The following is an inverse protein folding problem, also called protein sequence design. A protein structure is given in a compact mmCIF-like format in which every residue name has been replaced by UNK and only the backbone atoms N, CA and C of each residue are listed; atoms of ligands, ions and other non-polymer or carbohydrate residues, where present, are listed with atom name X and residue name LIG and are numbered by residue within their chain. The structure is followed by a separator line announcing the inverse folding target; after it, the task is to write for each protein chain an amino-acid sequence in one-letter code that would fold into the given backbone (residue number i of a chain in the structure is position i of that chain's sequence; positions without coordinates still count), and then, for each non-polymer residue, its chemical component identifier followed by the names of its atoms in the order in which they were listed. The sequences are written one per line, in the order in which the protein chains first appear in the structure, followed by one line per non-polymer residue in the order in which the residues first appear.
data_IF_669590513702
#
_entry.id   IF_669590513702
#
_cell.length_a   1.000
_cell.length_b   1.000
_cell.length_c   1.000
_cell.angle_alpha   90.00
_cell.angle_beta   90.00
_cell.angle_gamma   90.00
#
_symmetry.space_group_name_H-M   'P 1'
#
loop_
_entity.id
_entity.type
_entity.pdbx_description
1 polymer ?
#
# COMPACT_ATOMS: atom_id res chain seq x y z
N UNK A 1 12.71 20.08 13.35
CA UNK A 1 12.69 20.84 15.11
C UNK A 1 11.33 20.49 15.53
N UNK A 2 11.00 20.14 16.84
CA UNK A 2 9.58 19.72 17.25
C UNK A 2 8.48 20.77 16.85
N UNK A 3 8.88 22.00 17.05
CA UNK A 3 7.91 22.82 16.28
C UNK A 3 7.73 23.28 15.15
N UNK A 4 8.67 22.42 14.07
CA UNK A 4 7.99 22.09 12.53
C UNK A 4 7.12 21.59 12.44
N UNK A 5 6.60 20.45 13.14
CA UNK A 5 6.16 19.21 13.27
C UNK A 5 4.53 19.91 13.51
N UNK A 6 4.79 20.47 14.45
CA UNK A 6 3.93 21.36 14.83
C UNK A 6 3.00 22.44 14.23
N UNK A 7 3.41 23.26 13.38
CA UNK A 7 3.53 23.98 12.29
C UNK A 7 3.35 23.60 10.96
N UNK A 8 3.63 22.64 10.34
CA UNK A 8 3.84 22.56 9.14
C UNK A 8 3.29 21.57 8.64
N UNK A 9 2.88 20.38 9.96
CA UNK A 9 3.04 18.90 9.18
C UNK A 9 1.32 18.27 8.95
N UNK A 10 0.44 18.86 7.55
CA UNK A 10 -1.22 18.24 7.65
C UNK A 10 -1.33 17.12 8.08
N UNK A 11 -0.33 15.95 8.27
CA UNK A 11 -0.75 14.92 8.65
C UNK A 11 -0.67 14.71 10.22
N UNK A 12 -0.03 15.66 10.94
CA UNK A 12 -0.18 15.61 12.63
C UNK A 12 -1.57 16.16 12.61
N UNK A 13 -1.91 17.21 12.32
CA UNK A 13 -3.48 17.76 12.49
C UNK A 13 -4.79 16.99 12.03
N UNK A 14 -4.11 15.93 10.67
CA UNK A 14 -5.60 15.33 10.50
C UNK A 14 -5.94 14.57 11.90
N UNK A 15 -4.83 13.85 12.05
CA UNK A 15 -4.81 12.65 13.43
C UNK A 15 -5.39 13.31 14.45
N UNK A 16 -4.75 14.32 14.48
CA UNK A 16 -5.48 15.28 15.69
C UNK A 16 -6.97 15.46 15.55
N UNK A 17 -7.52 15.95 14.83
CA UNK A 17 -8.72 16.22 14.42
C UNK A 17 -9.50 15.22 14.07
N UNK A 18 -9.02 13.59 13.92
CA UNK A 18 -9.89 12.64 13.86
C UNK A 18 -9.98 11.83 15.09
N UNK A 19 -8.73 12.09 16.16
CA UNK A 19 -9.32 11.50 17.29
C UNK A 19 -10.37 12.53 17.67
N UNK A 20 -10.57 13.68 17.87
CA UNK A 20 -11.94 14.50 18.01
C UNK A 20 -13.31 13.67 17.25
N UNK A 21 -13.04 13.46 16.02
CA UNK A 21 -14.25 13.11 15.19
C UNK A 21 -14.71 11.42 15.69
N UNK A 22 -13.53 10.55 15.99
CA UNK A 22 -13.85 9.23 16.52
C UNK A 22 -14.33 9.48 17.53
N UNK A 23 -13.92 10.33 18.69
CA UNK A 23 -14.30 10.25 20.12
C UNK A 23 -16.33 10.66 19.83
N UNK A 24 -16.54 11.53 19.12
CA UNK A 24 -17.76 12.27 18.59
C UNK A 24 -18.78 11.26 17.95
N UNK A 25 -18.02 10.07 17.47
CA UNK A 25 -18.34 9.06 16.66
C UNK A 25 -18.92 7.81 17.51
N UNK A 26 -18.29 7.93 18.80
CA UNK A 26 -18.24 6.36 19.18
C UNK A 26 -19.38 7.01 20.32
N UNK A 27 -19.18 8.30 20.54
CA UNK A 27 -20.89 8.34 21.79
C UNK A 27 -21.71 9.15 20.77
N UNK A 28 -22.25 8.64 19.70
CA UNK A 28 -23.37 8.74 18.83
C UNK A 28 -23.50 9.86 18.27
N UNK A 29 -22.70 10.88 18.70
CA UNK A 29 -22.91 12.38 17.46
C UNK A 29 -22.31 12.33 16.43
N UNK A 30 -22.74 11.43 15.54
CA UNK A 30 -22.57 11.41 14.29
C UNK A 30 -22.20 12.63 13.15
N UNK A 31 -23.23 13.34 13.28
CA UNK A 31 -23.49 15.03 12.70
C UNK A 31 -22.21 15.55 13.23
N UNK A 32 -21.84 15.91 13.67
CA UNK A 32 -21.05 16.67 14.90
C UNK A 32 -19.24 16.16 14.24
N UNK A 33 -19.05 14.99 14.32
CA UNK A 33 -18.50 13.71 14.23
C UNK A 33 -17.82 14.16 12.27
N UNK A 34 -18.72 13.96 11.79
CA UNK A 34 -18.64 14.15 10.16
C UNK A 34 -18.48 15.53 9.97
N UNK A 35 -19.19 16.45 10.77
CA UNK A 35 -18.85 18.04 10.49
C UNK A 35 -16.79 17.98 10.80
N UNK A 36 -16.56 17.89 11.89
CA UNK A 36 -15.76 17.52 11.85
C UNK A 36 -14.65 17.01 10.96
N UNK A 37 -14.65 16.03 10.83
CA UNK A 37 -14.09 15.01 9.85
C UNK A 37 -14.21 16.47 8.46
N UNK A 38 -15.26 16.74 7.96
CA UNK A 38 -15.11 17.80 6.79
C UNK A 38 -13.89 19.01 6.71
N UNK A 39 -14.31 19.26 7.92
CA UNK A 39 -13.23 20.51 8.15
C UNK A 39 -11.59 20.08 8.52
N UNK A 40 -11.68 19.09 8.74
CA UNK A 40 -10.29 18.11 8.91
C UNK A 40 -9.47 18.18 7.61
N UNK A 41 -10.53 17.46 6.39
CA UNK A 41 -10.40 17.53 5.29
C UNK A 41 -10.03 18.69 4.58
N UNK A 42 -10.45 19.99 4.73
CA UNK A 42 -10.56 20.87 3.82
C UNK A 42 -9.71 21.35 4.46
N UNK A 43 -8.87 22.08 5.84
CA UNK A 43 -8.12 22.12 6.05
C UNK A 43 -6.64 21.61 5.68
N UNK A 44 -6.40 19.93 5.59
CA UNK A 44 -5.23 19.41 5.46
C UNK A 44 -5.79 18.80 3.96
N UNK A 45 -6.23 18.57 3.29
CA UNK A 45 -6.66 17.81 1.64
C UNK A 45 -6.58 16.39 2.35
N UNK A 46 -6.23 15.69 4.15
CA UNK A 46 -6.51 14.47 4.25
C UNK A 46 -7.75 14.50 4.98
N UNK A 47 -8.50 12.91 4.11
CA UNK A 47 -9.93 12.28 4.66
C UNK A 47 -9.40 11.31 5.71
N UNK A 48 -10.24 11.19 6.71
CA UNK A 48 -10.26 10.13 7.68
C UNK A 48 -11.37 9.93 7.95
N UNK A 49 -12.13 8.78 7.89
CA UNK A 49 -13.81 8.49 8.33
C UNK A 49 -13.74 8.43 9.76
N UNK A 50 -14.54 8.89 10.19
CA UNK A 50 -14.70 9.60 11.71
C UNK A 50 -15.12 7.99 12.38
N UNK A 51 -15.25 6.79 11.74
CA UNK A 51 -15.57 5.42 12.40
C UNK A 51 -14.22 4.63 12.39
N UNK A 52 -13.05 5.10 11.56
CA UNK A 52 -12.13 4.98 11.27
C UNK A 52 -11.53 4.47 12.87
N UNK A 53 -10.29 3.23 13.05
CA UNK A 53 -9.25 2.78 13.85
C UNK A 53 -8.26 3.32 13.54
N UNK A 54 -7.50 4.11 14.16
CA UNK A 54 -6.35 4.64 14.42
C UNK A 54 -5.15 4.29 14.80
N UNK A 55 -4.26 3.52 14.88
CA UNK A 55 -3.72 3.16 15.91
C UNK A 55 -2.50 4.34 16.48
N UNK A 56 -1.27 3.74 16.85
CA UNK A 56 -0.13 5.04 18.35
C UNK A 56 0.63 5.03 16.44
N UNK A 57 1.02 6.06 16.45
CA UNK A 57 2.05 6.79 15.86
C UNK A 57 2.29 6.26 14.80
N UNK A 58 0.75 6.58 14.21
CA UNK A 58 0.80 6.51 12.74
C UNK A 58 1.56 8.01 11.94
N UNK A 59 2.18 7.71 11.13
CA UNK A 59 2.55 8.86 10.57
C UNK A 59 1.97 9.13 8.92
N UNK A 60 1.68 10.52 8.60
CA UNK A 60 0.82 10.55 7.22
C UNK A 60 2.10 11.80 6.57
N UNK A 61 2.58 11.07 5.48
CA UNK A 61 3.71 11.65 5.01
C UNK A 61 2.74 12.29 3.94
N UNK A 62 2.94 13.97 4.12
CA UNK A 62 2.60 14.80 2.63
C UNK A 62 1.39 14.59 2.16
N UNK A 63 0.38 13.96 2.91
CA UNK A 63 -0.99 13.30 2.94
C UNK A 63 -2.35 13.78 2.29
N UNK A 64 -1.81 14.72 1.27
CA UNK A 64 -2.96 15.37 0.22
C UNK A 64 -3.29 14.37 -0.57
N UNK A 65 -5.01 14.34 -0.74
CA UNK A 65 -5.77 13.22 -0.84
C UNK A 65 -5.16 12.17 -0.48
N UNK A 66 -4.89 11.85 0.43
CA UNK A 66 -5.20 10.76 1.45
C UNK A 66 -6.67 10.27 2.02
N UNK A 67 -7.20 8.86 1.97
CA UNK A 67 -8.31 8.42 1.73
C UNK A 67 -8.57 7.54 2.75
N UNK A 68 -8.43 7.55 4.22
CA UNK A 68 -8.61 6.25 5.38
C UNK A 68 -10.05 6.19 6.12
N UNK A 69 -10.46 4.87 5.45
CA UNK A 69 -11.92 4.38 5.59
C UNK A 69 -12.07 3.72 7.23
N UNK A 70 -11.05 2.86 7.37
CA UNK A 70 -11.22 1.98 8.84
C UNK A 70 -10.14 1.45 9.48
N UNK A 71 -9.23 0.52 9.20
CA UNK A 71 -8.19 -0.06 10.44
C UNK A 71 -7.00 0.23 10.23
N UNK A 72 -6.17 0.85 10.93
CA UNK A 72 -4.60 1.39 10.34
C UNK A 72 -3.89 1.28 12.32
N UNK A 73 -2.91 -0.01 11.41
CA UNK A 73 -2.23 0.02 12.83
C UNK A 73 -1.48 0.68 13.33
N UNK A 74 -0.55 0.47 14.80
CA UNK A 74 0.54 1.11 15.15
C UNK A 74 1.24 1.25 14.03
N UNK A 75 2.42 2.52 14.11
CA UNK A 75 3.65 2.34 13.30
C UNK A 75 3.79 2.51 12.13
N UNK A 76 2.29 2.53 11.52
CA UNK A 76 2.04 2.90 9.73
C UNK A 76 2.52 3.81 8.63
N UNK A 77 3.03 3.61 8.48
CA UNK A 77 3.69 4.67 7.67
C UNK A 77 2.80 4.93 6.10
N UNK A 78 1.95 6.18 5.80
CA UNK A 78 1.49 6.69 4.79
C UNK A 78 1.76 7.57 3.89
N UNK A 79 1.57 7.56 2.86
CA UNK A 79 2.19 8.61 1.74
C UNK A 79 0.66 9.25 1.16
N UNK A 80 1.27 10.38 0.56
CA UNK A 80 -0.07 11.03 -0.16
C UNK A 80 -0.80 10.48 -1.09
N UNK A 81 -2.19 10.85 -1.73
CA UNK A 81 -2.69 9.95 -2.49
C UNK A 81 -3.04 8.79 -2.60
N UNK A 82 -2.60 8.02 -1.12
CA UNK A 82 -3.23 6.71 -0.63
C UNK A 82 -4.64 6.60 -0.47
N UNK A 83 -5.60 5.50 -1.09
CA UNK A 83 -6.48 5.20 -0.99
C UNK A 83 -7.14 3.87 -0.06
N UNK A 84 -6.89 3.93 0.66
CA UNK A 84 -7.62 2.48 2.01
C UNK A 84 -9.56 2.80 1.64
N UNK A 85 -9.53 2.29 0.20
CA UNK A 85 -11.22 2.19 -0.01
C UNK A 85 -12.06 0.71 0.36
N UNK A 86 -13.39 0.81 0.19
CA UNK A 86 -13.95 0.42 0.12
C UNK A 86 -14.87 -0.69 -1.54
N UNK A 87 -14.95 -1.73 -1.46
CA UNK A 87 -15.29 -1.86 -3.23
C UNK A 87 -17.17 -2.55 -2.85
N UNK A 88 -17.87 -2.13 -1.65
CA UNK A 88 -19.00 -3.08 -1.46
C UNK A 88 -20.34 -1.47 -1.11
N UNK A 89 -20.97 -1.41 -1.37
CA UNK A 89 -22.50 -0.85 -0.76
C UNK A 89 -22.76 -1.38 0.80
N UNK A 90 -22.77 -2.48 0.62
CA UNK A 90 -23.15 -3.43 1.59
C UNK A 90 -22.58 -2.85 3.17
N UNK A 91 -23.42 -2.62 3.88
CA UNK A 91 -23.09 -2.15 5.60
C UNK A 91 -22.13 -3.41 6.69
N UNK A 92 -21.53 -4.23 6.04
CA UNK A 92 -20.70 -4.51 5.82
C UNK A 92 -19.10 -4.47 6.36
N UNK A 93 -17.97 -5.05 6.70
CA UNK A 93 -16.59 -4.95 6.22
C UNK A 93 -16.63 -4.81 5.37
N UNK A 94 -15.75 -3.69 4.95
CA UNK A 94 -15.91 -3.03 3.30
C UNK A 94 -14.52 -2.12 2.95
N UNK A 95 -13.83 -2.27 4.07
CA UNK A 95 -12.31 -1.05 3.84
C UNK A 95 -11.45 -2.49 4.17
N UNK A 96 -9.87 -2.05 3.61
CA UNK A 96 -9.24 -2.62 4.06
C UNK A 96 -8.66 -2.40 5.80
N UNK A 97 -8.00 -3.73 6.46
CA UNK A 97 -6.74 -3.24 7.54
C UNK A 97 -5.45 -3.43 7.15
N UNK A 98 -4.79 -2.38 7.45
CA UNK A 98 -3.59 -2.20 7.22
C UNK A 98 -2.79 -2.26 8.51
N UNK A 99 -2.23 -3.55 8.88
CA UNK A 99 -1.40 -4.11 10.58
C UNK A 99 -0.49 -3.27 10.53
N UNK A 100 0.28 -3.72 11.99
CA UNK A 100 1.25 -2.35 12.57
C UNK A 100 2.42 -2.62 11.41
N UNK A 101 2.98 -1.43 11.89
CA UNK A 101 4.49 -1.17 10.88
C UNK A 101 4.33 -1.22 9.51
N UNK A 102 3.04 -1.25 8.55
CA UNK A 102 3.17 -1.08 7.49
C UNK A 102 3.32 -0.05 6.77
N UNK A 103 4.17 -0.05 5.71
CA UNK A 103 4.33 0.99 5.19
C UNK A 103 3.66 1.08 3.31
N UNK A 104 2.91 2.34 3.35
CA UNK A 104 1.63 2.60 1.78
C UNK A 104 2.50 3.81 0.98
N UNK A 105 2.68 2.94 0.11
CA UNK A 105 3.99 4.20 -1.20
C UNK A 105 2.32 5.39 -1.76
N UNK A 106 3.35 6.08 -1.89
CA UNK A 106 2.82 7.40 -2.66
C UNK A 106 1.61 7.09 -2.99
N UNK A 107 0.42 7.48 -3.70
CA UNK A 107 -0.64 6.99 -4.59
C UNK A 107 -1.12 5.50 -4.96
N UNK A 108 -0.62 4.53 -3.71
CA UNK A 108 -1.17 3.62 -3.86
C UNK A 108 -3.04 3.22 -3.57
N UNK A 109 -3.25 2.53 -4.08
CA UNK A 109 -4.94 2.28 -3.93
C UNK A 109 -4.80 0.47 -2.78
N UNK A 110 -5.59 0.24 -1.84
CA UNK A 110 -5.78 -0.71 -1.05
C UNK A 110 -7.65 -1.10 -1.01
N UNK A 111 -7.88 -1.53 -1.86
CA UNK A 111 -9.46 -1.66 -2.05
C UNK A 111 -9.83 -3.43 -1.59
N UNK A 112 -11.09 -3.09 -0.42
CA UNK A 112 -11.81 -3.94 -0.03
C UNK A 112 -11.78 -4.52 1.18
N UNK A 113 -12.45 -5.73 1.47
CA UNK A 113 -12.05 -6.21 2.95
C UNK A 113 -10.99 -6.82 2.58
N UNK A 114 -9.48 -6.44 2.63
CA UNK A 114 -8.22 -7.25 2.68
C UNK A 114 -7.62 -6.62 3.43
N UNK A 115 -6.69 -7.32 3.78
CA UNK A 115 -5.54 -6.82 4.65
C UNK A 115 -4.09 -7.28 4.48
N UNK A 116 -3.40 -5.83 4.95
CA UNK A 116 -2.21 -5.90 4.47
C UNK A 116 -1.47 -5.69 5.79
N UNK A 117 -0.58 -7.42 5.63
CA UNK A 117 -0.03 -8.06 6.95
C UNK A 117 1.18 -6.82 7.55
N UNK A 118 1.56 -7.46 8.79
CA UNK A 118 2.46 -6.17 9.51
C UNK A 118 3.95 -6.31 8.57
N UNK A 119 4.54 -5.22 9.04
CA UNK A 119 5.75 -5.14 8.42
C UNK A 119 5.53 -5.00 6.80
N UNK A 120 4.75 -5.02 5.87
CA UNK A 120 4.54 -5.02 4.74
C UNK A 120 4.88 -3.97 4.16
N UNK A 121 5.10 -3.14 2.67
CA UNK A 121 5.69 -2.76 2.08
C UNK A 121 4.25 -2.55 0.67
N UNK A 122 4.03 -1.54 0.49
CA UNK A 122 2.77 -1.34 -0.86
C UNK A 122 3.48 -0.29 -1.81
N UNK A 123 4.55 -0.85 -2.69
CA UNK A 123 4.85 0.01 -4.17
C UNK A 123 3.78 1.50 -4.36
N UNK A 124 4.72 2.85 -4.59
CA UNK A 124 3.99 3.54 -5.26
C UNK A 124 3.03 3.55 -6.11
N UNK A 125 1.82 4.07 -6.32
CA UNK A 125 0.84 3.75 -7.59
C UNK A 125 0.24 2.34 -7.28
N UNK A 126 0.71 1.03 -6.85
CA UNK A 126 -0.15 0.01 -6.81
C UNK A 126 -1.33 0.15 -6.27
N UNK A 127 -1.98 -1.06 -6.97
CA UNK A 127 -3.51 -1.07 -6.55
C UNK A 127 -3.56 -2.48 -6.18
N UNK A 128 -3.58 -2.54 -4.89
CA UNK A 128 -4.06 -3.96 -4.31
C UNK A 128 -5.36 -4.49 -3.76
N UNK A 129 -5.47 -5.81 -4.67
CA UNK A 129 -6.84 -6.20 -4.53
C UNK A 129 -7.28 -7.63 -3.67
N UNK A 130 -5.99 -7.93 -2.94
CA UNK A 130 -5.86 -9.22 -2.13
C UNK A 130 -4.85 -9.15 -1.04
N UNK A 131 -5.29 -9.74 -0.35
CA UNK A 131 -4.21 -9.62 1.01
C UNK A 131 -2.88 -9.47 0.93
N UNK A 132 -2.34 -8.64 1.70
CA UNK A 132 -0.79 -9.26 1.29
C UNK A 132 -0.14 -9.59 2.92
N UNK A 133 0.77 -10.90 2.94
CA UNK A 133 1.37 -11.52 4.01
C UNK A 133 1.80 -9.99 4.61
N UNK A 134 2.11 -10.66 5.82
CA UNK A 134 3.17 -9.99 6.56
C UNK A 134 4.92 -10.04 5.81
N UNK A 135 5.67 -9.41 6.32
CA UNK A 135 7.17 -8.83 5.69
C UNK A 135 7.22 -8.67 4.36
N UNK A 136 6.10 -8.86 3.83
CA UNK A 136 6.21 -8.83 2.16
C UNK A 136 5.98 -7.51 1.28
N UNK A 137 6.55 -7.35 0.11
CA UNK A 137 6.50 -6.36 -0.94
C UNK A 137 5.24 -6.50 -2.07
N UNK A 138 4.47 -5.91 -2.33
CA UNK A 138 3.52 -5.97 -3.02
C UNK A 138 3.44 -4.54 -3.85
N UNK A 139 4.00 -4.53 -5.47
CA UNK A 139 3.94 -3.60 -6.34
C UNK A 139 3.19 -3.93 -7.67
N UNK A 140 2.81 -2.97 -8.38
CA UNK A 140 1.91 -2.69 -9.70
C UNK A 140 0.70 -3.08 -9.47
N UNK A 141 0.08 -2.95 -10.51
CA UNK A 141 -1.29 -2.78 -11.17
C UNK A 141 -1.38 -3.89 -12.03
N UNK A 142 -2.58 -4.84 -11.69
CA UNK A 142 -2.86 -5.02 -10.48
C UNK A 142 -1.51 -5.96 -9.35
N UNK A 143 -1.46 -5.53 -7.93
CA UNK A 143 -0.83 -5.50 -7.03
C UNK A 143 -0.48 -7.08 -6.78
N UNK A 144 1.00 -7.30 -7.16
CA UNK A 144 1.62 -8.51 -6.95
C UNK A 144 2.76 -8.84 -6.07
N UNK A 145 2.68 -9.77 -5.07
CA UNK A 145 3.76 -10.09 -4.32
C UNK A 145 5.17 -10.19 -4.83
N UNK A 146 6.06 -9.36 -4.44
CA UNK A 146 7.32 -9.58 -5.15
C UNK A 146 8.67 -10.06 -4.34
N UNK A 147 8.82 -9.72 -3.10
CA UNK A 147 9.48 -10.06 -2.05
C UNK A 147 8.52 -10.31 -0.79
N UNK A 148 8.83 -11.82 -0.05
CA UNK A 148 8.39 -11.78 1.00
C UNK A 148 9.73 -12.75 1.71
N UNK A 149 9.80 -12.39 2.88
CA UNK A 149 10.72 -12.53 3.65
C UNK A 149 10.24 -13.86 4.73
N UNK A 150 11.11 -15.16 4.49
CA UNK A 150 10.92 -16.57 5.39
C UNK A 150 10.77 -15.91 6.61
N UNK A 151 10.41 -16.47 7.89
CA UNK A 151 9.89 -16.12 9.29
C UNK A 151 11.19 -16.11 9.82
N UNK A 152 12.14 -17.12 9.53
CA UNK A 152 13.34 -17.09 10.61
C UNK A 152 14.23 -16.04 10.37
N UNK A 153 13.91 -15.06 10.08
CA UNK A 153 14.85 -13.86 9.97
C UNK A 153 14.38 -12.22 10.96
N UNK A 154 13.21 -12.62 11.25
CA UNK A 154 12.44 -11.62 11.47
C UNK A 154 12.61 -9.93 12.48
N UNK A 155 13.58 -11.06 13.60
CA UNK A 155 13.65 -10.10 14.77
C UNK A 155 14.56 -9.17 14.42
N UNK A 156 15.54 -8.80 14.06
CA UNK A 156 16.80 -7.81 13.68
C UNK A 156 16.78 -6.64 12.68
N UNK A 157 16.07 -6.60 11.90
CA UNK A 157 15.38 -5.28 11.09
C UNK A 157 14.47 -4.46 10.87
N UNK A 158 13.65 -4.59 12.34
CA UNK A 158 12.24 -3.43 12.15
C UNK A 158 12.72 -2.58 13.44
N UNK A 159 14.18 -1.89 13.40
CA UNK A 159 14.56 -0.75 13.67
C UNK A 159 14.76 0.05 13.22
N UNK A 160 14.92 0.20 12.08
CA UNK A 160 14.66 1.66 11.10
C UNK A 160 13.98 1.30 9.87
N UNK A 161 12.98 2.15 9.14
CA UNK A 161 12.28 2.39 8.21
C UNK A 161 12.84 2.49 7.14
N UNK A 162 12.46 1.70 6.45
CA UNK A 162 13.33 1.03 5.13
C UNK A 162 12.28 1.94 3.71
N UNK A 163 12.97 3.29 3.43
CA UNK A 163 12.18 3.83 2.60
C UNK A 163 12.92 3.77 0.94
N UNK A 164 13.37 2.67 0.71
CA UNK A 164 14.10 2.44 -0.54
C UNK A 164 12.85 1.82 -1.54
N UNK A 165 12.07 3.18 -1.47
CA UNK A 165 10.81 3.06 -2.72
C UNK A 165 11.33 2.78 -4.41
N UNK A 166 12.69 3.41 -4.38
CA UNK A 166 13.17 3.82 -5.87
C UNK A 166 13.91 2.22 -6.06
N UNK A 167 14.04 1.04 -5.30
CA UNK A 167 14.57 0.01 -5.69
C UNK A 167 13.46 -1.28 -5.82
N UNK A 168 12.49 -0.95 -6.05
CA UNK A 168 11.21 -1.43 -6.12
C UNK A 168 11.57 -2.63 -7.57
N UNK A 169 10.88 -4.01 -6.98
CA UNK A 169 11.77 -4.48 -8.30
C UNK A 169 10.05 -4.44 -9.42
N UNK A 170 10.54 -4.28 -10.70
CA UNK A 170 9.22 -4.58 -11.99
C UNK A 170 9.16 -6.25 -12.41
N UNK A 171 7.83 -6.67 -11.74
CA UNK A 171 7.33 -8.52 -11.71
C UNK A 171 7.33 -8.49 -13.22
N UNK A 172 6.39 -7.07 -13.92
CA UNK A 172 6.60 -7.68 -15.63
C UNK A 172 7.63 -7.25 -16.28
N UNK A 173 8.35 -6.26 -16.08
CA UNK A 173 9.66 -6.45 -16.89
C UNK A 173 10.83 -7.62 -16.30
N UNK A 174 10.53 -8.23 -14.87
CA UNK A 174 11.10 -9.61 -14.74
C UNK A 174 10.60 -10.94 -15.52
N UNK A 175 8.93 -10.75 -16.04
CA UNK A 175 8.64 -11.97 -16.57
C UNK A 175 8.76 -11.80 -18.26
N UNK A 176 8.92 -10.76 -18.74
CA UNK A 176 9.10 -10.28 -20.22
C UNK A 176 10.13 -10.88 -20.12
N UNK A 177 11.56 -10.33 -19.37
CA UNK A 177 13.19 -10.36 -19.89
C UNK A 177 13.60 -12.43 -19.97
N UNK A 178 12.58 -13.04 -18.48
CA UNK A 178 12.65 -14.39 -18.53
C UNK A 178 12.08 -15.09 -20.03
N UNK A 179 10.73 -14.53 -20.40
CA UNK A 179 10.23 -15.20 -21.86
C UNK A 179 10.74 -15.00 -23.04
N UNK A 180 11.44 -13.62 -22.88
CA UNK A 180 12.73 -13.35 -23.89
C UNK A 180 13.53 -14.62 -23.80
N UNK A 181 14.38 -14.92 -22.84
CA UNK A 181 15.58 -16.02 -22.64
C UNK A 181 15.11 -17.00 -23.14
N UNK A 182 14.05 -17.60 -22.83
CA UNK A 182 13.36 -19.14 -23.32
C UNK A 182 13.22 -18.75 -24.68
N UNK A 183 12.36 -17.88 -24.75
CA UNK A 183 12.19 -17.68 -26.62
C UNK A 183 13.95 -17.89 -27.32
N UNK A 184 14.85 -16.98 -27.04
CA UNK A 184 16.17 -17.02 -27.47
C UNK A 184 16.53 -18.66 -27.37
N UNK A 185 16.42 -19.42 -26.35
CA UNK A 185 17.00 -20.84 -26.28
C UNK A 185 16.07 -21.63 -27.27
N UNK A 186 15.10 -21.30 -27.16
CA UNK A 186 13.49 -22.32 -28.12
C UNK A 186 14.40 -22.05 -29.60
N UNK A 187 14.91 -20.53 -30.11
CA UNK A 187 14.83 -20.56 -31.32
C UNK A 187 16.44 -21.14 -31.95
N UNK A 188 17.19 -21.30 -31.03
CA UNK A 188 18.55 -21.98 -30.48
C UNK A 188 18.08 -23.71 -31.07
N UNK A 189 17.59 -24.48 -30.23
CA UNK A 189 16.98 -25.08 -30.62
C UNK A 189 16.49 -26.05 -31.65
N UNK A 190 15.12 -25.00 -32.21
CA UNK A 190 14.99 -25.02 -33.29
C UNK A 190 15.86 -25.11 -34.42
N UNK A 191 16.91 -24.38 -34.73
CA UNK A 191 18.07 -24.45 -35.69
C UNK A 191 19.17 -25.03 -35.85
N UNK A 192 19.31 -26.18 -34.49
CA UNK A 192 20.02 -27.53 -33.94
C UNK A 192 19.18 -28.59 -34.98
N UNK A 193 17.39 -28.07 -34.67
CA UNK A 193 16.60 -29.57 -35.53
C UNK A 193 16.70 -29.27 -36.43
N UNK A 194 16.64 -28.27 -37.54
CA UNK A 194 16.50 -28.02 -39.22
C UNK A 194 17.50 -28.58 -39.78
N UNK A 195 18.85 -28.34 -38.94
CA UNK A 195 20.34 -28.42 -39.20
C UNK A 195 20.42 -30.01 -39.59
N UNK A 196 20.05 -30.57 -38.11
CA UNK A 196 20.26 -31.98 -38.22
C UNK A 196 19.38 -33.03 -39.37
N UNK A 197 17.71 -32.24 -39.30
CA UNK A 197 17.23 -33.12 -40.28
C UNK A 197 17.46 -32.78 -42.00
N UNK A 198 18.61 -31.72 -42.14
CA UNK A 198 18.52 -31.12 -43.45
C UNK A 198 17.71 -29.94 -44.37
N UNK A 199 16.56 -29.72 -43.46
CA UNK A 199 15.63 -29.07 -43.97
C UNK A 199 15.70 -27.59 -44.00
N UNK A 200 15.96 -26.78 -45.22
CA UNK A 200 16.40 -25.47 -45.65
C UNK A 200 15.03 -24.81 -44.54
N UNK A 201 15.39 -23.74 -44.23
CA UNK A 201 14.49 -22.68 -43.99
C UNK A 201 14.35 -21.86 -45.11
N UNK A 202 13.18 -21.70 -45.62
CA UNK A 202 12.42 -20.91 -46.42
C UNK A 202 12.69 -19.27 -45.84
N UNK A 203 13.50 -18.13 -46.33
CA UNK A 203 12.62 -17.01 -45.52
C UNK A 203 11.63 -16.55 -45.85
#
# INVERSE_FOLDING_TARGET
STLEIFLCYPGFYAIIMHRVSHYLWTHSLRLLARMNSNLARFLTGIEIHPGATIGKRVFIDHGVGAVVGEIVGDDVLIYQGVILGGTSTQKTKRHPTVEKGAIIGAGAKVMGNITVGQYSKIGTGAVVLKDVPPDSTCVGVPGRIVRSKNAENIEIQHKTVDLDHNKLPDPVADAINTLTKHLKENDKHIKILYEKNSICLTE
#
